data_IF_668803164636
#
_entry.id   IF_668803164636
#
_cell.length_a   1.000
_cell.length_b   1.000
_cell.length_c   1.000
_cell.angle_alpha   90.00
_cell.angle_beta   90.00
_cell.angle_gamma   90.00
#
_symmetry.space_group_name_H-M   'P 1'
#
loop_
_entity.id
_entity.type
_entity.pdbx_description
1 polymer ?
#
# COMPACT_ATOMS: atom_id res chain seq x y z
N UNK A 1 33.86 81.79 -30.65
CA UNK A 1 34.36 81.84 -29.24
C UNK A 1 33.18 81.43 -28.10
N UNK A 2 33.28 80.16 -27.05
CA UNK A 2 34.95 79.56 -27.00
C UNK A 2 34.39 78.75 -25.91
N UNK A 3 34.84 77.48 -25.83
CA UNK A 3 35.34 76.23 -24.61
C UNK A 3 33.88 76.30 -23.88
N UNK A 4 33.22 75.00 -23.75
CA UNK A 4 34.30 73.88 -23.37
C UNK A 4 34.04 73.36 -22.10
N UNK A 5 33.13 72.60 -21.20
CA UNK A 5 33.32 71.59 -20.61
C UNK A 5 32.55 70.91 -19.87
N UNK A 6 32.81 69.45 -19.57
CA UNK A 6 32.32 68.16 -19.62
C UNK A 6 30.86 67.76 -18.49
N UNK A 7 30.48 67.33 -18.06
CA UNK A 7 29.70 66.78 -16.88
C UNK A 7 28.82 65.43 -17.21
N UNK A 8 29.39 64.16 -16.94
CA UNK A 8 29.19 63.04 -16.68
C UNK A 8 27.71 62.32 -16.82
N UNK A 9 27.82 61.33 -17.56
CA UNK A 9 26.24 60.31 -17.66
C UNK A 9 26.45 59.55 -17.17
N UNK A 10 24.71 59.61 -16.08
CA UNK A 10 24.79 57.90 -15.09
C UNK A 10 23.15 57.28 -16.33
N UNK A 11 23.80 56.35 -16.54
CA UNK A 11 22.38 55.56 -16.86
C UNK A 11 22.01 54.46 -16.02
N UNK A 12 20.83 54.87 -15.49
CA UNK A 12 20.30 53.86 -14.76
C UNK A 12 19.69 52.49 -15.73
N UNK A 13 20.38 51.49 -15.31
CA UNK A 13 19.70 50.23 -16.12
C UNK A 13 18.58 49.36 -15.07
N UNK A 14 17.32 49.45 -15.45
CA UNK A 14 16.39 48.38 -14.59
C UNK A 14 16.51 47.19 -15.12
N UNK A 15 16.73 46.48 -13.82
CA UNK A 15 17.51 44.92 -13.38
C UNK A 15 15.66 44.27 -12.83
N UNK A 16 14.96 43.69 -13.92
CA UNK A 16 13.93 43.02 -12.97
C UNK A 16 14.36 41.61 -12.73
N UNK A 17 14.48 41.53 -11.39
CA UNK A 17 15.04 39.90 -10.80
C UNK A 17 13.43 39.16 -10.81
N UNK A 18 14.06 38.08 -11.71
CA UNK A 18 13.19 36.32 -11.10
C UNK A 18 13.69 35.85 -10.40
N UNK A 19 12.70 36.06 -9.20
CA UNK A 19 13.05 35.16 -8.02
C UNK A 19 13.39 33.80 -8.37
N UNK A 20 14.25 33.72 -8.18
CA UNK A 20 14.48 31.46 -8.59
C UNK A 20 14.06 31.41 -7.28
N UNK A 21 12.70 30.63 -6.80
CA UNK A 21 12.11 30.01 -6.36
C UNK A 21 13.47 29.00 -6.09
N UNK A 22 13.41 28.15 -5.01
CA UNK A 22 14.54 26.95 -4.61
C UNK A 22 13.78 25.73 -5.40
N UNK A 23 14.30 24.76 -6.04
CA UNK A 23 13.41 23.85 -6.19
C UNK A 23 13.62 22.53 -4.78
N UNK A 24 12.06 22.26 -4.59
CA UNK A 24 11.62 21.45 -3.15
C UNK A 24 12.83 20.31 -3.26
N UNK A 25 13.39 19.80 -2.14
CA UNK A 25 14.39 19.19 -2.25
C UNK A 25 14.29 17.67 -3.19
N UNK A 26 14.81 17.51 -3.69
CA UNK A 26 14.85 15.52 -4.10
C UNK A 26 14.81 14.60 -3.53
N UNK A 27 13.69 14.29 -3.26
CA UNK A 27 13.21 13.08 -2.48
C UNK A 27 13.76 12.06 -3.39
N UNK A 28 14.64 10.96 -2.26
CA UNK A 28 15.38 9.97 -2.43
C UNK A 28 15.15 9.07 -3.70
N UNK A 29 15.55 8.74 -4.94
CA UNK A 29 14.97 8.11 -6.01
C UNK A 29 14.76 6.72 -5.54
N UNK A 30 13.85 6.42 -4.61
CA UNK A 30 13.56 4.92 -4.40
C UNK A 30 13.58 3.95 -5.73
N UNK A 31 14.83 3.32 -6.15
CA UNK A 31 14.87 2.02 -6.95
C UNK A 31 13.50 1.47 -7.06
N UNK A 32 13.26 0.83 -8.54
CA UNK A 32 12.12 -0.06 -8.50
C UNK A 32 12.92 -1.72 -8.29
N UNK A 33 12.52 -2.29 -7.61
CA UNK A 33 13.66 -3.70 -7.37
C UNK A 33 12.65 -4.56 -7.76
N UNK A 34 13.38 -5.71 -8.41
CA UNK A 34 12.94 -6.80 -8.53
C UNK A 34 13.07 -7.68 -8.05
N UNK A 35 11.56 -8.57 -7.74
CA UNK A 35 11.97 -9.89 -7.24
C UNK A 35 13.02 -10.73 -7.84
N UNK A 36 13.90 -12.03 -6.77
CA UNK A 36 14.51 -12.89 -7.17
C UNK A 36 13.87 -13.50 -8.46
N UNK A 37 12.68 -13.82 -8.69
CA UNK A 37 12.63 -14.52 -10.04
C UNK A 37 12.20 -13.55 -11.10
N UNK A 38 12.68 -12.02 -11.25
CA UNK A 38 12.46 -11.32 -11.97
C UNK A 38 10.82 -10.13 -12.06
N UNK A 39 9.86 -10.63 -11.34
CA UNK A 39 8.91 -10.32 -12.18
C UNK A 39 8.24 -9.42 -10.99
N UNK A 40 8.12 -8.88 -9.92
CA UNK A 40 8.28 -8.16 -9.25
C UNK A 40 8.81 -6.67 -9.18
N UNK A 41 7.91 -5.64 -9.62
CA UNK A 41 8.44 -4.11 -10.24
C UNK A 41 7.37 -3.52 -8.96
N UNK A 42 7.79 -3.33 -7.89
CA UNK A 42 7.08 -2.61 -6.65
C UNK A 42 8.02 -1.46 -6.44
N UNK A 43 7.65 -0.02 -6.79
CA UNK A 43 8.56 0.91 -6.26
C UNK A 43 8.75 1.44 -4.64
N UNK A 44 9.97 1.73 -4.43
CA UNK A 44 9.78 1.82 -2.86
C UNK A 44 10.67 0.12 -2.11
N UNK A 45 10.92 -0.80 -2.86
CA UNK A 45 11.36 -2.31 -2.59
C UNK A 45 12.87 -1.96 -2.30
N UNK A 46 13.60 -2.21 -1.74
CA UNK A 46 15.14 -2.35 -1.34
C UNK A 46 15.89 -3.31 -2.41
N UNK A 47 16.91 -3.47 -2.17
CA UNK A 47 17.19 -4.63 -2.96
C UNK A 47 17.36 -5.85 -2.40
N UNK A 48 16.66 -6.04 -1.33
CA UNK A 48 16.86 -7.69 -0.94
C UNK A 48 15.09 -7.97 -0.29
N UNK A 49 14.54 -6.74 -1.55
CA UNK A 49 12.85 -7.08 -1.20
C UNK A 49 11.96 -6.53 0.24
N UNK A 50 12.72 -6.25 0.43
CA UNK A 50 12.51 -4.81 2.00
C UNK A 50 11.59 -4.15 1.47
N UNK A 51 10.75 -3.32 2.43
CA UNK A 51 10.00 -2.09 2.85
C UNK A 51 10.33 -1.57 4.28
N UNK A 52 11.04 -0.83 4.44
CA UNK A 52 11.04 -0.45 6.02
C UNK A 52 10.74 0.48 6.46
N UNK A 53 9.89 1.38 5.42
CA UNK A 53 8.99 2.54 6.15
C UNK A 53 8.43 2.57 4.96
N UNK A 54 7.27 2.70 5.32
CA UNK A 54 6.03 2.73 4.84
C UNK A 54 5.30 4.20 3.50
N UNK A 55 6.24 5.29 4.21
CA UNK A 55 6.72 6.44 3.73
C UNK A 55 7.61 6.14 1.85
N UNK A 56 8.03 5.13 2.07
CA UNK A 56 9.09 4.57 1.12
C UNK A 56 8.26 4.07 -0.05
N UNK A 57 6.90 3.36 -0.33
CA UNK A 57 6.34 2.84 -1.19
C UNK A 57 4.88 2.94 -0.91
N UNK A 58 4.12 2.62 -2.30
CA UNK A 58 3.05 2.57 -2.32
C UNK A 58 2.09 1.47 -1.06
N UNK A 59 2.66 0.49 -0.66
CA UNK A 59 2.89 -1.16 -0.64
C UNK A 59 2.50 0.05 1.56
N UNK A 60 1.05 -0.84 1.57
CA UNK A 60 0.50 0.23 2.94
C UNK A 60 1.57 -1.35 3.99
N UNK A 61 2.27 -0.84 5.20
CA UNK A 61 2.74 -2.09 6.10
C UNK A 61 2.00 -2.90 7.04
N UNK A 62 1.07 -1.78 7.49
CA UNK A 62 -0.18 -2.19 8.58
C UNK A 62 -1.41 -1.55 8.47
N UNK A 63 -2.29 -2.35 8.78
CA UNK A 63 -4.13 -1.47 9.40
C UNK A 63 -3.95 -0.55 10.75
N UNK A 64 -4.44 0.57 10.06
CA UNK A 64 -4.33 1.41 11.25
C UNK A 64 -5.78 1.23 12.35
N UNK A 65 -5.41 1.47 13.37
CA UNK A 65 -6.42 2.13 14.24
C UNK A 65 -6.83 4.02 14.63
N UNK A 66 -8.12 4.99 14.35
CA UNK A 66 -7.60 5.83 14.60
C UNK A 66 -8.00 6.10 16.31
N UNK A 67 -6.85 7.03 16.88
CA UNK A 67 -6.98 7.49 18.25
C UNK A 67 -7.03 8.51 18.67
N UNK A 68 -7.41 9.03 19.55
CA UNK A 68 -6.69 10.52 20.48
C UNK A 68 -5.60 11.42 19.89
N UNK A 69 -4.90 10.60 19.58
CA UNK A 69 -3.57 11.46 19.60
C UNK A 69 -3.17 10.76 18.37
N UNK A 70 -3.90 9.90 17.22
CA UNK A 70 -3.61 9.90 15.48
C UNK A 70 -4.16 8.78 15.41
N UNK A 71 -3.15 7.70 14.99
CA UNK A 71 -3.26 6.41 14.21
C UNK A 71 -1.97 5.52 14.99
N UNK A 72 -2.93 4.50 15.11
CA UNK A 72 -2.00 3.49 15.99
C UNK A 72 -1.91 2.01 14.86
N UNK A 73 -0.67 1.34 14.69
CA UNK A 73 -1.16 -0.06 13.68
C UNK A 73 -1.62 -1.31 14.68
N UNK A 74 -2.08 -2.38 14.23
CA UNK A 74 -2.71 -2.94 15.05
C UNK A 74 -2.87 -4.23 14.04
N UNK A 75 -2.38 -4.30 13.21
CA UNK A 75 -1.98 -5.81 12.17
C UNK A 75 -1.19 -5.87 11.08
N UNK A 76 -0.64 -6.30 10.46
CA UNK A 76 0.14 -6.48 9.18
C UNK A 76 -0.96 -7.07 8.35
N UNK A 77 -0.69 -6.25 7.40
CA UNK A 77 -0.70 -6.57 5.73
C UNK A 77 0.03 -7.57 5.25
N UNK A 78 -0.43 -8.18 4.65
CA UNK A 78 0.18 -9.58 4.63
C UNK A 78 -0.17 -10.25 2.97
N UNK A 79 -1.00 -9.83 2.41
CA UNK A 79 -1.15 -9.70 1.12
C UNK A 79 -0.67 -8.72 -0.17
N UNK A 80 -0.22 -8.35 -0.91
CA UNK A 80 -0.30 -7.25 -2.12
C UNK A 80 -0.40 -7.40 -2.67
N UNK A 81 -0.93 -6.75 -3.67
CA UNK A 81 -1.44 -7.56 -5.52
C UNK A 81 -0.70 -6.15 -5.91
N UNK A 82 -0.15 -6.66 -7.19
CA UNK A 82 0.41 -5.83 -7.98
C UNK A 82 -0.28 -5.55 -9.46
N UNK A 83 -1.06 -4.71 -9.63
CA UNK A 83 -1.88 -4.29 -11.04
C UNK A 83 -1.08 -3.56 -11.99
N UNK A 84 0.30 -3.30 -12.01
CA UNK A 84 0.73 -2.38 -13.00
C UNK A 84 0.40 -3.00 -14.80
N UNK A 85 0.52 -4.92 -14.68
CA UNK A 85 0.13 -5.49 -15.88
C UNK A 85 -1.41 -5.62 -16.09
N UNK A 86 -2.54 -5.11 -15.04
CA UNK A 86 -3.83 -5.58 -15.29
C UNK A 86 -4.77 -4.45 -14.78
N UNK A 87 -5.16 -3.47 -15.78
CA UNK A 87 -5.72 -2.12 -14.88
C UNK A 87 -7.03 -2.41 -14.81
N UNK A 88 -7.37 -3.48 -13.95
CA UNK A 88 -8.71 -3.40 -12.99
C UNK A 88 -8.77 -2.93 -11.62
N UNK A 89 -7.92 -2.46 -11.07
CA UNK A 89 -8.30 -1.84 -9.66
C UNK A 89 -8.66 -2.81 -8.76
N UNK A 90 -9.04 -1.94 -7.89
CA UNK A 90 -9.69 -2.79 -6.82
C UNK A 90 -10.88 -4.13 -6.98
N UNK A 91 -11.77 -3.80 -7.90
CA UNK A 91 -12.87 -4.66 -7.95
C UNK A 91 -12.07 -5.32 -9.03
N UNK A 92 -11.34 -5.61 -9.48
CA UNK A 92 -10.46 -6.79 -10.02
C UNK A 92 -10.31 -7.31 -8.85
N UNK A 93 -9.41 -7.14 -8.10
CA UNK A 93 -9.20 -7.99 -6.72
C UNK A 93 -10.45 -8.68 -5.82
N UNK A 94 -11.40 -7.76 -5.66
CA UNK A 94 -12.63 -8.50 -5.29
C UNK A 94 -13.14 -9.52 -5.78
N UNK A 95 -13.05 -9.58 -6.92
CA UNK A 95 -13.75 -10.32 -8.02
C UNK A 95 -13.89 -11.95 -7.95
N UNK A 96 -12.55 -12.49 -7.58
CA UNK A 96 -12.53 -13.98 -7.40
C UNK A 96 -13.17 -13.81 -6.07
N UNK A 97 -12.95 -12.84 -5.08
CA UNK A 97 -13.75 -13.63 -3.71
C UNK A 97 -15.22 -13.12 -3.53
N UNK A 98 -15.93 -12.38 -4.34
CA UNK A 98 -17.22 -12.43 -4.88
C UNK A 98 -18.03 -13.80 -5.96
N UNK A 99 -17.02 -13.83 -6.15
CA UNK A 99 -17.32 -15.35 -7.55
C UNK A 99 -17.30 -16.51 -6.34
N UNK A 100 -16.78 -16.38 -5.58
CA UNK A 100 -16.55 -17.56 -4.19
C UNK A 100 -17.57 -17.65 -3.15
N UNK A 101 -18.35 -16.81 -3.40
CA UNK A 101 -19.29 -16.80 -2.21
C UNK A 101 -18.97 -15.77 -1.32
N UNK A 102 -17.53 -14.99 -1.49
CA UNK A 102 -17.81 -14.25 -0.06
C UNK A 102 -18.71 -12.72 -0.02
N UNK A 103 -18.76 -12.44 1.21
CA UNK A 103 -19.56 -11.28 0.86
C UNK A 103 -18.94 -10.46 1.46
N UNK A 104 -19.58 -8.77 0.76
CA UNK A 104 -18.31 -7.61 0.96
C UNK A 104 -19.93 -6.99 1.94
N UNK A 105 -20.98 -6.65 2.18
CA UNK A 105 -21.11 -5.96 3.40
C UNK A 105 -21.21 -6.58 4.53
N UNK A 106 -20.37 -6.18 5.17
CA UNK A 106 -20.04 -6.40 7.07
C UNK A 106 -20.25 -5.71 7.81
N UNK A 107 -20.45 -5.64 9.13
CA UNK A 107 -20.26 -5.02 10.37
C UNK A 107 -18.86 -4.94 10.48
N UNK A 108 -18.69 -4.34 10.50
CA UNK A 108 -16.95 -3.98 10.89
C UNK A 108 -15.91 -2.84 11.46
N UNK A 109 -15.15 -2.91 12.21
CA UNK A 109 -14.08 -1.80 12.58
C UNK A 109 -13.46 -0.78 11.26
N UNK A 110 -14.20 0.52 11.50
CA UNK A 110 -13.85 1.12 10.82
C UNK A 110 -11.61 0.87 11.22
N UNK A 111 -11.08 1.01 9.90
CA UNK A 111 -9.40 0.74 9.36
C UNK A 111 -8.67 1.14 8.78
N UNK A 112 -8.10 1.99 8.87
CA UNK A 112 -7.07 2.99 7.65
C UNK A 112 -5.71 2.33 7.58
N UNK A 113 -4.96 2.59 6.70
CA UNK A 113 -3.30 2.48 6.15
C UNK A 113 -3.09 3.74 5.85
N UNK A 114 -1.92 3.98 5.65
CA UNK A 114 -0.71 4.73 5.01
C UNK A 114 -1.03 4.77 4.09
N UNK A 115 -0.81 6.58 3.28
CA UNK A 115 -0.92 6.33 1.60
C UNK A 115 0.52 7.61 1.35
N UNK A 116 1.25 6.86 1.15
CA UNK A 116 2.81 7.66 1.31
C UNK A 116 2.75 8.75 0.24
N UNK A 117 1.75 8.96 -0.81
CA UNK A 117 2.19 9.67 -2.27
C UNK A 117 1.21 10.93 -1.58
N UNK A 118 0.10 10.56 -0.96
CA UNK A 118 -0.74 12.06 -0.31
C UNK A 118 -0.39 12.58 1.07
N UNK A 119 0.60 11.65 1.57
CA UNK A 119 0.81 11.81 3.84
C UNK A 119 -0.31 11.55 4.19
N UNK A 120 -1.21 10.37 3.90
CA UNK A 120 -2.49 10.88 5.02
C UNK A 120 -2.98 9.27 4.67
N UNK A 121 -3.81 9.39 6.44
CA UNK A 121 -4.47 7.68 6.43
C UNK A 121 -5.75 7.53 5.59
N UNK A 122 -5.77 6.05 4.84
CA UNK A 122 -6.79 6.29 4.14
C UNK A 122 -7.77 5.46 4.72
N UNK A 123 -8.93 5.93 4.89
CA UNK A 123 -10.35 4.66 5.29
C UNK A 123 -10.24 3.29 4.68
N UNK A 124 -10.05 2.23 4.78
CA UNK A 124 -10.22 1.46 3.88
C UNK A 124 -11.51 1.12 3.11
N UNK A 125 -11.06 0.84 1.76
CA UNK A 125 -11.97 0.84 0.74
C UNK A 125 -13.11 -0.04 0.27
N UNK A 126 -12.36 -1.74 0.60
CA UNK A 126 -13.27 -2.72 0.47
C UNK A 126 -12.91 -4.14 1.68
N UNK A 127 -13.82 -4.40 1.25
CA UNK A 127 -13.82 -5.88 2.51
C UNK A 127 -14.37 -6.72 2.21
N UNK A 128 -14.12 -8.18 2.11
CA UNK A 128 -15.07 -9.20 2.38
C UNK A 128 -14.46 -10.25 2.70
N UNK A 129 -15.94 -11.10 3.64
CA UNK A 129 -15.39 -12.49 4.44
C UNK A 129 -15.84 -13.51 3.68
N UNK A 130 -16.80 -14.79 4.43
CA UNK A 130 -16.70 -16.19 4.08
C UNK A 130 -18.11 -16.10 4.14
N UNK A 131 -18.41 -15.19 5.34
CA UNK A 131 -20.33 -15.46 6.27
C UNK A 131 -20.52 -14.07 6.49
N UNK A 132 -21.57 -13.37 6.13
CA UNK A 132 -22.01 -12.24 7.24
C UNK A 132 -21.92 -12.37 8.90
N UNK A 133 -22.15 -13.35 9.60
CA UNK A 133 -22.04 -13.56 11.04
C UNK A 133 -20.49 -14.12 11.78
N UNK A 134 -19.07 -13.85 11.86
CA UNK A 134 -18.53 -14.22 12.81
C UNK A 134 -18.76 -15.14 13.95
N UNK A 135 -19.55 -16.55 13.91
CA UNK A 135 -19.83 -17.47 14.67
C UNK A 135 -18.86 -18.40 15.17
N UNK A 136 -17.59 -18.57 14.52
CA UNK A 136 -16.43 -19.43 13.99
C UNK A 136 -15.48 -19.10 13.29
N UNK A 137 -14.33 -19.33 13.98
CA UNK A 137 -13.12 -19.36 12.48
C UNK A 137 -13.48 -18.82 11.29
N UNK A 138 -13.24 -17.56 10.62
CA UNK A 138 -14.11 -17.08 9.67
C UNK A 138 -13.17 -16.12 8.43
N UNK A 139 -12.65 -16.94 7.37
CA UNK A 139 -11.62 -15.69 6.82
C UNK A 139 -12.37 -14.43 6.25
N UNK A 140 -11.30 -13.44 6.84
CA UNK A 140 -11.73 -12.03 6.39
C UNK A 140 -10.88 -10.97 5.70
N UNK A 141 -10.89 -10.25 4.54
CA UNK A 141 -9.96 -9.39 3.93
C UNK A 141 -10.43 -7.91 4.40
N UNK A 142 -9.16 -7.07 4.14
CA UNK A 142 -9.52 -5.23 4.19
C UNK A 142 -8.53 -5.01 3.57
N UNK A 143 -9.02 -4.14 2.27
CA UNK A 143 -8.11 -3.76 1.28
C UNK A 143 -8.05 -2.40 1.13
N UNK A 144 -7.24 -1.70 0.65
CA UNK A 144 -6.64 -0.60 0.16
C UNK A 144 -5.94 -0.44 -0.95
N UNK A 145 -6.57 0.42 -2.03
CA UNK A 145 -5.29 0.52 -3.12
C UNK A 145 -4.84 2.15 -3.35
N UNK A 146 -3.56 2.21 -3.70
CA UNK A 146 -2.60 3.11 -3.49
C UNK A 146 -1.99 3.18 -5.17
N UNK A 147 -2.25 3.98 -6.00
CA UNK A 147 -1.80 3.62 -7.38
C UNK A 147 -2.09 2.35 -8.34
N UNK A 148 -1.43 1.67 -8.98
CA UNK A 148 -1.75 0.14 -9.25
C UNK A 148 -1.46 -0.82 -7.93
N UNK A 149 -0.98 -0.32 -6.61
CA UNK A 149 -1.12 -1.39 -5.69
C UNK A 149 -1.94 -1.82 -4.68
N UNK A 150 -2.32 -2.71 -4.56
CA UNK A 150 -3.44 -2.72 -3.35
C UNK A 150 -3.09 -3.88 -2.33
N UNK A 151 -2.92 -2.92 -1.37
CA UNK A 151 -2.18 -4.02 0.31
C UNK A 151 -3.56 -4.65 0.89
N UNK A 152 -3.62 -5.23 1.03
CA UNK A 152 -4.46 -6.35 1.06
C UNK A 152 -4.03 -7.57 3.11
N UNK A 153 -4.92 -6.99 4.08
CA UNK A 153 -5.03 -7.50 5.38
C UNK A 153 -5.90 -8.71 5.26
N UNK A 154 -5.34 -10.30 5.30
CA UNK A 154 -6.14 -11.23 5.27
C UNK A 154 -6.32 -12.04 6.51
N UNK A 155 -6.93 -12.39 7.52
CA UNK A 155 -7.07 -13.18 8.82
C UNK A 155 -8.59 -14.05 8.91
N UNK A 156 -8.06 -14.89 9.26
CA UNK A 156 -9.56 -15.88 10.54
C UNK A 156 -9.45 -15.11 11.14
N UNK A 157 -10.87 -14.65 11.81
CA UNK A 157 -10.93 -14.42 12.91
C UNK A 157 -11.69 -15.81 13.26
N UNK A 158 -11.24 -14.87 15.28
CA UNK A 158 -11.85 -15.81 16.16
C UNK A 158 -13.19 -15.79 16.36
N UNK A 159 -13.88 -16.84 17.00
CA UNK A 159 -15.40 -16.52 17.50
C UNK A 159 -15.77 -15.20 18.42
N UNK A 160 -16.71 -14.61 18.21
CA UNK A 160 -17.29 -13.10 19.24
C UNK A 160 -17.14 -13.51 19.90
N UNK A 161 -16.72 -14.46 21.20
CA UNK A 161 -16.86 -13.88 22.75
C UNK A 161 -15.67 -14.64 23.39
N UNK A 162 -15.11 -13.71 24.28
CA UNK A 162 -15.66 -12.40 24.46
C UNK A 162 -15.17 -11.44 23.98
N UNK A 163 -14.56 -11.29 23.13
CA UNK A 163 -14.34 -9.90 21.68
C UNK A 163 -13.64 -11.08 20.51
N UNK A 164 -13.65 -10.56 19.39
CA UNK A 164 -13.13 -10.69 18.60
C UNK A 164 -11.75 -10.67 17.95
N UNK A 165 -10.58 -11.51 18.01
CA UNK A 165 -9.64 -11.35 17.75
C UNK A 165 -9.04 -12.20 16.20
N UNK A 166 -7.71 -12.16 16.22
CA UNK A 166 -7.19 -12.79 14.89
C UNK A 166 -6.81 -13.76 15.37
N UNK A 167 -7.35 -15.15 14.60
CA UNK A 167 -7.01 -16.76 15.06
C UNK A 167 -5.69 -16.92 14.12
N UNK A 168 -5.90 -16.63 13.07
CA UNK A 168 -4.55 -16.73 12.03
C UNK A 168 -4.39 -15.73 10.75
N UNK A 169 -3.40 -15.06 10.19
CA UNK A 169 -2.88 -14.51 9.37
C UNK A 169 -2.72 -15.68 7.81
N UNK A 170 -1.72 -16.95 8.45
CA UNK A 170 -1.30 -17.72 7.34
C UNK A 170 -2.43 -18.32 6.95
N UNK A 171 -3.08 -19.14 7.64
CA UNK A 171 -4.50 -19.76 6.83
C UNK A 171 -5.12 -18.71 5.88
N UNK A 172 -5.67 -17.81 6.24
CA UNK A 172 -5.85 -16.86 5.24
C UNK A 172 -5.12 -16.66 4.14
N UNK A 173 -3.53 -16.21 4.09
CA UNK A 173 -3.06 -15.69 3.45
C UNK A 173 -2.96 -17.05 2.23
N UNK A 174 -2.56 -18.28 2.80
CA UNK A 174 -2.80 -19.69 2.23
C UNK A 174 -3.84 -19.35 1.30
N UNK A 175 -5.31 -19.38 1.85
CA UNK A 175 -6.27 -19.52 1.05
C UNK A 175 -6.18 -18.55 -0.05
N UNK A 176 -6.11 -17.48 -0.32
CA UNK A 176 -6.18 -16.40 -1.08
C UNK A 176 -5.29 -16.93 -2.12
N UNK A 177 -3.86 -17.56 -1.44
CA UNK A 177 -3.12 -17.68 -2.83
C UNK A 177 -3.27 -19.14 -3.64
N UNK A 178 -3.88 -19.96 -3.42
CA UNK A 178 -4.92 -21.20 -4.08
C UNK A 178 -5.70 -20.46 -4.58
N UNK A 179 -6.84 -18.75 -3.99
CA UNK A 179 -7.79 -19.01 -4.52
C UNK A 179 -7.15 -18.22 -6.30
N UNK A 180 -6.31 -17.12 -6.15
CA UNK A 180 -6.19 -16.56 -6.97
C UNK A 180 -5.32 -17.50 -7.76
N UNK A 181 -4.26 -18.28 -7.33
CA UNK A 181 -3.80 -18.82 -8.56
C UNK A 181 -4.85 -20.02 -9.36
N UNK A 182 -6.12 -20.40 -8.67
CA UNK A 182 -6.92 -20.86 -9.40
C UNK A 182 -7.69 -20.30 -10.46
N UNK A 183 -8.21 -18.97 -10.15
CA UNK A 183 -7.92 -18.04 -11.49
C UNK A 183 -6.93 -17.87 -11.95
N UNK A 184 -6.14 -18.46 -12.18
CA UNK A 184 -5.18 -18.23 -13.07
C UNK A 184 -3.93 -17.08 -13.31
N UNK A 185 -3.95 -16.39 -11.74
CA UNK A 185 -2.84 -15.43 -11.28
C UNK A 185 -1.88 -15.97 -10.87
N UNK A 186 -0.54 -15.37 -11.43
CA UNK A 186 0.89 -15.50 -10.72
C UNK A 186 0.93 -15.37 -9.35
N UNK A 187 1.17 -16.25 -8.55
CA UNK A 187 1.23 -16.17 -7.13
C UNK A 187 2.91 -16.31 -6.36
N UNK A 188 2.92 -15.34 -6.03
CA UNK A 188 4.81 -15.21 -5.83
C UNK A 188 4.67 -15.54 -3.82
N UNK A 189 4.44 -16.30 -3.00
CA UNK A 189 4.66 -16.53 -2.02
C UNK A 189 5.37 -15.88 -1.11
N UNK A 190 5.22 -15.36 -0.02
CA UNK A 190 6.17 -14.64 1.23
C UNK A 190 7.33 -13.85 0.58
N UNK A 191 7.36 -13.37 -0.48
CA UNK A 191 8.21 -12.50 -1.44
C UNK A 191 8.64 -11.17 -0.72
N UNK A 192 7.66 -10.46 -0.40
CA UNK A 192 8.08 -9.47 0.25
C UNK A 192 7.90 -8.62 1.54
N UNK A 193 9.31 -8.64 2.57
CA UNK A 193 9.21 -8.14 3.38
C UNK A 193 9.08 -7.40 4.01
N UNK A 194 7.95 -6.76 4.78
CA UNK A 194 7.23 -5.59 5.36
C UNK A 194 7.75 -4.96 6.73
N UNK A 195 8.98 -5.89 7.40
CA UNK A 195 9.26 -5.67 8.47
C UNK A 195 7.80 -5.39 9.42
N UNK A 196 6.99 -6.32 9.22
CA UNK A 196 5.66 -5.72 9.82
C UNK A 196 5.48 -7.77 10.82
N UNK A 197 6.40 -7.70 11.03
CA UNK A 197 6.17 -9.54 11.92
C UNK A 197 5.37 -9.28 13.25
N UNK A 198 4.29 -10.15 13.54
CA UNK A 198 3.63 -10.34 14.61
C UNK A 198 3.39 -11.51 15.29
N UNK A 199 3.93 -12.23 16.03
CA UNK A 199 4.22 -13.34 16.32
C UNK A 199 2.67 -13.52 16.69
N UNK A 200 2.37 -15.47 17.02
CA UNK A 200 3.12 -16.33 16.13
C UNK A 200 3.03 -16.34 15.41
N UNK A 201 1.99 -15.55 14.40
CA UNK A 201 1.46 -16.30 13.05
C UNK A 201 1.86 -15.13 11.88
N UNK A 202 2.53 -14.25 12.00
CA UNK A 202 3.11 -13.62 11.20
C UNK A 202 4.48 -13.39 10.68
N UNK A 203 5.17 -13.87 10.15
CA UNK A 203 6.57 -13.48 10.09
C UNK A 203 7.32 -12.42 9.59
N UNK A 204 6.70 -11.20 9.16
CA UNK A 204 6.57 -9.79 8.30
C UNK A 204 6.73 -10.34 6.80
N UNK A 205 6.43 -11.28 6.28
CA UNK A 205 6.31 -11.19 4.93
C UNK A 205 5.07 -11.18 4.04
N UNK A 206 4.46 -10.43 3.03
CA UNK A 206 3.48 -10.87 2.05
C UNK A 206 3.82 -11.83 1.37
N UNK A 207 2.52 -12.17 0.63
CA UNK A 207 2.09 -13.10 -0.62
C UNK A 207 2.05 -11.73 -1.75
N UNK A 208 2.71 -11.85 -2.79
CA UNK A 208 2.57 -11.36 -3.51
C UNK A 208 1.81 -11.58 -4.97
N UNK A 209 0.91 -11.10 -5.16
CA UNK A 209 0.06 -11.49 -6.43
C UNK A 209 -0.17 -10.71 -7.85
N UNK A 210 0.25 -11.26 -8.74
CA UNK A 210 -0.22 -10.38 -10.26
C UNK A 210 -1.15 -11.09 -11.13
N UNK A 211 -1.74 -10.26 -11.43
CA UNK A 211 -2.63 -10.84 -13.02
C UNK A 211 -1.76 -10.74 -14.12
N UNK A 212 -1.98 -12.29 -14.84
CA UNK A 212 -1.03 -12.55 -16.40
C UNK A 212 -1.91 -11.77 -16.80
N UNK A 213 -1.31 -11.18 -17.64
CA UNK A 213 -2.19 -10.98 -19.71
C UNK A 213 -2.53 -12.31 -19.60
N UNK A 214 -3.96 -12.64 -20.43
CA UNK A 214 -4.32 -13.44 -21.00
C UNK A 214 -4.17 -14.10 -22.33
#
# INVERSE_FOLDING_TARGET
>A
MGFGRRGVLAALATGVGVALVPAPPSQPQLGRVQSADGRLQIDGVDAEGTIRDERDSPVARYHYKRTDDGFEPTSPINVVFDLERAPGGLERVMAPLEDSGWVRSLEEYTRYAYDADRDVYVRQQATAAETYYGTSGRRHVRCWQFGSVVSMQAHVDTGARPKHGIESYADARQYLSRLYAGEGWDVSPQTLNLENAQEPDHDGYATVIHEVEA
#
